data_IF_651418963496
#
_entry.id   IF_651418963496
#
_cell.length_a   1.000
_cell.length_b   1.000
_cell.length_c   1.000
_cell.angle_alpha   90.00
_cell.angle_beta   90.00
_cell.angle_gamma   90.00
#
_symmetry.space_group_name_H-M   'P 1'
#
loop_
_entity.id
_entity.type
_entity.pdbx_description
1 polymer ?
#
# COMPACT_ATOMS: atom_id res chain seq x y z
N UNK A 1 -44.87 33.76 -20.37
CA UNK A 1 -43.83 33.80 -19.54
C UNK A 1 -42.82 32.31 -19.72
N UNK A 2 -42.10 32.32 -19.67
CA UNK A 2 -41.38 31.35 -20.28
C UNK A 2 -40.75 30.12 -19.55
N UNK A 3 -40.64 29.30 -20.30
CA UNK A 3 -40.24 27.24 -19.51
C UNK A 3 -39.04 27.94 -19.25
N UNK A 4 -38.84 27.52 -18.00
CA UNK A 4 -37.38 27.14 -17.23
C UNK A 4 -38.38 26.14 -16.71
N UNK A 5 -38.72 24.66 -16.66
CA UNK A 5 -37.98 23.64 -16.26
C UNK A 5 -36.90 24.19 -15.36
N UNK A 6 -37.36 23.26 -13.94
CA UNK A 6 -37.18 21.82 -13.87
C UNK A 6 -35.32 21.33 -14.13
N UNK A 7 -34.67 21.02 -12.85
CA UNK A 7 -33.61 20.08 -13.16
C UNK A 7 -32.25 21.34 -12.68
N UNK A 8 -32.24 21.61 -11.11
CA UNK A 8 -31.24 22.04 -10.64
C UNK A 8 -31.27 20.75 -9.65
N UNK A 9 -30.95 19.24 -10.54
CA UNK A 9 -30.34 18.12 -9.32
C UNK A 9 -28.60 17.92 -9.91
N UNK A 10 -28.12 18.64 -8.84
CA UNK A 10 -26.81 18.96 -9.39
C UNK A 10 -26.36 17.97 -8.16
N UNK A 11 -25.55 16.72 -8.62
CA UNK A 11 -24.96 15.67 -8.28
C UNK A 11 -24.18 16.02 -6.96
N UNK A 12 -24.24 15.42 -5.58
CA UNK A 12 -23.28 15.09 -5.11
C UNK A 12 -23.01 13.80 -5.25
N UNK A 13 -22.17 13.64 -5.78
CA UNK A 13 -21.00 12.76 -6.70
C UNK A 13 -20.16 12.51 -5.56
N UNK A 14 -20.32 11.28 -4.43
CA UNK A 14 -19.85 10.89 -3.46
C UNK A 14 -18.34 11.22 -3.70
N UNK A 15 -17.46 11.98 -3.54
CA UNK A 15 -16.25 11.36 -3.05
C UNK A 15 -16.03 10.55 -2.21
N UNK A 16 -16.49 9.29 -2.44
CA UNK A 16 -15.88 8.14 -2.03
C UNK A 16 -14.78 7.95 -2.88
N UNK A 17 -13.26 8.66 -1.70
CA UNK A 17 -12.10 8.02 -1.87
C UNK A 17 -11.86 7.12 -1.63
N UNK A 18 -12.34 5.75 -1.87
CA UNK A 18 -11.87 4.73 -1.61
C UNK A 18 -10.55 4.13 -1.70
N UNK A 19 -10.01 4.13 -0.28
CA UNK A 19 -8.25 3.42 -0.12
C UNK A 19 -9.02 2.30 -0.90
N UNK A 20 -8.60 1.69 -1.62
CA UNK A 20 -8.35 0.50 -2.56
C UNK A 20 -7.87 -1.14 -1.34
N UNK A 21 -8.40 -1.62 -0.71
CA UNK A 21 -8.24 -2.96 -0.13
C UNK A 21 -7.83 -3.34 -0.59
N UNK A 22 -6.54 -4.14 -0.56
CA UNK A 22 -5.77 -5.82 -1.14
C UNK A 22 -6.35 -6.88 0.11
N UNK A 23 -7.23 -7.92 -0.39
CA UNK A 23 -7.21 -8.85 0.61
C UNK A 23 -6.64 -10.09 0.40
N UNK A 24 -5.08 -10.09 -0.02
CA UNK A 24 -4.01 -11.26 0.17
C UNK A 24 -3.56 -11.38 1.41
N UNK A 25 -3.52 -12.76 1.62
CA UNK A 25 -3.51 -12.81 3.23
C UNK A 25 -2.14 -14.09 2.86
N UNK A 26 -1.76 -13.60 3.53
CA UNK A 26 -0.16 -14.47 3.14
C UNK A 26 -0.30 -16.35 3.54
N UNK A 27 0.15 -17.46 3.01
CA UNK A 27 0.27 -18.42 3.38
C UNK A 27 1.07 -18.58 4.54
N UNK A 28 0.85 -19.57 5.87
CA UNK A 28 0.98 -19.49 7.17
C UNK A 28 3.13 -19.74 6.74
N UNK A 29 3.89 -19.31 7.58
CA UNK A 29 5.15 -19.38 7.47
C UNK A 29 6.02 -18.96 6.20
N UNK A 30 5.06 -18.22 5.00
CA UNK A 30 5.26 -17.40 3.84
C UNK A 30 6.74 -16.48 4.12
N UNK A 31 7.73 -16.67 3.58
CA UNK A 31 8.57 -15.29 3.56
C UNK A 31 8.11 -14.09 3.34
N UNK A 32 9.69 -12.91 3.87
CA UNK A 32 8.54 -11.70 3.44
C UNK A 32 9.30 -11.45 1.94
N UNK A 33 10.31 -12.05 1.19
CA UNK A 33 10.78 -12.09 0.12
C UNK A 33 9.31 -12.86 -0.86
N UNK A 34 8.40 -14.07 -0.43
CA UNK A 34 7.66 -14.60 -1.25
C UNK A 34 5.97 -13.43 -1.17
N UNK A 35 5.80 -13.03 0.18
CA UNK A 35 4.64 -12.10 0.65
C UNK A 35 5.09 -10.75 -0.53
N UNK A 36 6.29 -10.47 -0.56
CA UNK A 36 6.46 -9.41 -1.57
C UNK A 36 6.59 -9.36 -3.33
N UNK A 37 6.62 -10.46 -3.57
CA UNK A 37 6.51 -11.35 -4.89
C UNK A 37 5.34 -11.56 -5.54
N UNK A 38 4.20 -11.82 -4.46
CA UNK A 38 3.11 -12.01 -4.64
C UNK A 38 2.20 -11.07 -5.04
N UNK A 39 2.74 -9.77 -4.07
CA UNK A 39 1.62 -8.79 -4.32
C UNK A 39 2.48 -7.49 -4.73
N UNK A 40 3.05 -6.91 -3.68
CA UNK A 40 4.21 -5.72 -3.91
C UNK A 40 4.58 -5.70 -5.51
N UNK A 41 5.17 -6.61 -6.41
CA UNK A 41 6.41 -6.33 -7.35
C UNK A 41 5.25 -5.45 -8.56
N UNK A 42 4.15 -5.84 -8.66
CA UNK A 42 3.81 -5.35 -9.44
C UNK A 42 3.39 -3.84 -9.64
N UNK A 43 3.68 -2.81 -8.75
CA UNK A 43 4.03 -1.75 -8.53
C UNK A 43 4.97 -1.82 -7.85
N UNK A 44 6.19 -2.38 -7.00
CA UNK A 44 7.43 -1.89 -6.92
C UNK A 44 8.59 -2.93 -6.79
N UNK A 45 8.54 -3.10 -8.01
CA UNK A 45 9.65 -4.11 -8.82
C UNK A 45 11.26 -3.09 -8.59
N UNK A 46 12.10 -4.08 -8.23
CA UNK A 46 13.71 -3.94 -7.84
C UNK A 46 13.97 -2.77 -9.51
N UNK A 47 14.69 -1.34 -9.04
CA UNK A 47 15.44 -1.14 -9.88
C UNK A 47 16.06 -0.62 -9.60
N UNK A 48 17.82 -0.89 -10.64
CA UNK A 48 19.23 -0.54 -9.74
C UNK A 48 19.28 -1.03 -8.83
N UNK A 49 19.09 -2.33 -8.69
CA UNK A 49 19.41 -3.25 -7.56
C UNK A 49 18.72 -3.25 -5.81
N UNK A 50 17.87 -2.08 -5.67
CA UNK A 50 16.70 -2.06 -4.51
C UNK A 50 15.56 -1.39 -5.18
N UNK A 51 14.91 -2.14 -3.98
CA UNK A 51 13.15 -2.01 -3.53
C UNK A 51 12.96 -0.73 -4.06
N UNK A 52 13.27 0.26 -2.94
CA UNK A 52 13.02 1.35 -2.33
C UNK A 52 14.38 2.19 -1.96
N UNK A 53 14.10 3.71 -2.23
CA UNK A 53 15.09 4.36 -1.69
C UNK A 53 14.37 4.91 0.03
N UNK A 54 14.26 4.49 0.99
CA UNK A 54 13.98 4.90 2.41
C UNK A 54 14.35 5.77 2.68
N UNK A 55 13.65 7.11 3.13
CA UNK A 55 14.19 7.90 4.36
C UNK A 55 14.71 7.19 5.74
N UNK A 56 15.57 8.10 6.14
CA UNK A 56 15.76 6.70 7.63
C UNK A 56 14.62 6.85 8.90
N UNK A 57 14.15 7.82 8.35
CA UNK A 57 12.66 7.45 9.64
C UNK A 57 11.61 6.60 9.24
N UNK A 58 11.84 6.10 8.09
CA UNK A 58 10.68 4.84 7.53
C UNK A 58 11.32 3.62 7.34
N UNK A 59 12.51 3.59 7.46
CA UNK A 59 13.34 2.35 7.40
C UNK A 59 13.33 1.67 8.84
N UNK A 60 12.12 1.23 9.28
CA UNK A 60 12.00 0.27 10.32
C UNK A 60 10.29 -0.42 10.20
N UNK A 61 10.61 -1.32 10.62
CA UNK A 61 9.40 -2.31 10.97
C UNK A 61 8.09 -1.44 11.13
N UNK A 62 8.14 -0.87 12.39
CA UNK A 62 6.64 0.10 12.49
C UNK A 62 6.26 0.75 11.75
N UNK A 63 7.19 1.57 10.99
CA UNK A 63 6.86 2.68 10.42
C UNK A 63 6.20 1.97 9.23
N UNK A 64 7.10 0.76 8.14
CA UNK A 64 6.60 0.23 6.97
C UNK A 64 5.04 -0.49 7.37
N UNK A 65 4.98 -0.92 8.29
CA UNK A 65 3.72 -1.63 8.80
C UNK A 65 2.74 -1.13 8.94
N UNK A 66 2.85 0.58 9.20
CA UNK A 66 1.97 1.02 9.47
C UNK A 66 1.60 1.83 7.77
N UNK A 67 3.18 1.70 6.80
CA UNK A 67 2.46 2.50 5.83
C UNK A 67 1.70 1.09 5.15
N UNK A 68 2.07 -0.15 5.42
CA UNK A 68 0.70 -0.96 4.36
C UNK A 68 -0.11 -1.13 4.95
N UNK A 69 -0.88 -1.22 6.05
CA UNK A 69 -1.67 -1.18 6.93
C UNK A 69 -2.66 -0.17 6.20
N UNK A 70 -2.19 1.40 5.97
CA UNK A 70 -2.71 2.28 5.94
C UNK A 70 -2.87 2.72 4.00
N UNK A 71 -2.16 1.47 3.25
CA UNK A 71 -2.25 2.58 2.05
C UNK A 71 -1.86 3.55 1.97
N UNK A 72 -1.85 3.92 0.48
CA UNK A 72 -2.42 5.45 0.28
C UNK A 72 -3.42 5.77 -0.85
N UNK A 73 -3.12 7.31 -1.93
CA UNK A 73 -4.15 7.14 -2.62
C UNK A 73 -3.81 6.42 -3.57
N UNK A 74 -2.30 6.01 -3.87
CA UNK A 74 -2.05 5.22 -5.24
C UNK A 74 -1.84 3.92 -4.94
N UNK A 75 -1.24 3.63 -3.38
CA UNK A 75 -1.19 1.57 -2.71
C UNK A 75 -2.34 1.49 -1.79
N UNK A 76 -2.69 0.51 -2.40
CA UNK A 76 -3.67 -0.08 -1.21
C UNK A 76 -3.28 -0.54 -0.25
N UNK A 77 -4.01 -0.71 0.80
CA UNK A 77 -4.04 -1.12 2.30
C UNK A 77 -4.10 -2.77 2.34
N UNK A 78 -3.43 -2.99 3.04
CA UNK A 78 -3.21 -4.67 2.85
C UNK A 78 -3.59 -5.30 4.54
N UNK A 79 -4.79 -5.51 4.64
CA UNK A 79 -5.25 -5.70 6.66
C UNK A 79 -5.20 -7.29 6.81
N UNK A 80 -4.73 -7.66 5.88
CA UNK A 80 -4.64 -9.44 5.78
C UNK A 80 -2.92 -10.15 6.10
N UNK A 81 -2.16 -8.47 5.88
CA UNK A 81 -0.87 -8.93 6.55
C UNK A 81 -0.60 -8.50 7.92
N UNK A 82 -0.57 -9.22 8.67
CA UNK A 82 -0.21 -8.98 10.31
C UNK A 82 1.11 -9.94 11.17
N UNK A 83 0.95 -9.19 12.06
CA UNK A 83 1.98 -9.88 12.77
C UNK A 83 3.27 -10.51 12.57
N UNK A 84 3.75 -11.68 12.67
CA UNK A 84 5.02 -12.57 11.87
C UNK A 84 5.33 -12.57 10.49
N UNK A 85 4.29 -12.07 9.91
CA UNK A 85 4.19 -12.04 8.30
C UNK A 85 4.67 -10.55 7.66
N UNK A 86 3.58 -9.59 8.93
CA UNK A 86 4.42 -8.54 8.45
C UNK A 86 5.59 -7.77 9.11
N UNK A 87 6.27 -8.65 10.17
CA UNK A 87 7.67 -8.41 10.71
C UNK A 87 8.74 -8.94 9.13
N UNK A 88 8.31 -9.74 8.62
CA UNK A 88 8.80 -10.63 7.98
C UNK A 88 8.90 -10.04 6.87
N UNK A 89 8.39 -9.42 6.39
CA UNK A 89 8.03 -8.36 4.97
C UNK A 89 8.26 -7.02 5.04
N UNK A 90 8.31 -6.83 6.47
CA UNK A 90 9.07 -5.38 6.63
C UNK A 90 10.22 -5.40 6.63
N UNK A 91 10.99 -6.42 7.12
CA UNK A 91 12.32 -6.69 7.36
C UNK A 91 13.22 -6.97 5.66
N UNK A 92 12.31 -7.63 4.82
CA UNK A 92 13.22 -8.17 3.51
C UNK A 92 12.72 -6.59 2.64
N UNK A 93 11.78 -5.53 3.01
CA UNK A 93 11.83 -4.47 2.42
C UNK A 93 13.04 -3.69 2.72
N UNK A 94 13.44 -3.42 4.17
CA UNK A 94 14.68 -2.80 4.80
C UNK A 94 15.84 -3.06 4.29
N UNK A 95 15.84 -4.54 4.27
CA UNK A 95 17.43 -5.64 3.79
C UNK A 95 17.77 -5.19 2.58
N UNK A 96 16.26 -4.88 1.44
CA UNK A 96 16.86 -4.88 -0.17
C UNK A 96 16.68 -3.76 -0.61
N UNK A 97 16.34 -2.55 0.38
CA UNK A 97 16.16 -1.40 0.29
C UNK A 97 17.50 -0.42 -0.06
N UNK A 98 17.35 0.78 -0.17
CA UNK A 98 18.36 1.84 0.49
C UNK A 98 18.08 2.58 1.17
N UNK A 99 18.54 2.87 2.47
CA UNK A 99 18.22 3.87 3.21
C UNK A 99 18.74 4.89 3.08
N UNK A 100 18.58 6.54 2.86
CA UNK A 100 18.39 7.61 2.36
C UNK A 100 17.95 8.60 3.93
N UNK A 101 19.17 9.73 4.06
CA UNK A 101 19.76 10.62 4.72
C UNK A 101 18.37 11.56 4.94
#
# INVERSE_FOLDING_TARGET
MKRYCLLILFAVAAMSGCSKTNSYTPEEGASGEDIFKSVCIDCHASENGYIFELPARVANSVALADKIQKGSIAMPSFPNIQDDAMERLAQYIIADSKTVE
#
